data_IF_122514426223
#
_entry.id   IF_122514426223
#
_cell.length_a   1.000
_cell.length_b   1.000
_cell.length_c   1.000
_cell.angle_alpha   90.00
_cell.angle_beta   90.00
_cell.angle_gamma   90.00
#
_symmetry.space_group_name_H-M   'P 1'
#
loop_
_entity.id
_entity.type
_entity.pdbx_description
1 polymer ?
#
# COMPACT_ATOMS: atom_id res chain seq x y z
N UNK A 1 -8.35 19.33 16.01
CA UNK A 1 -8.46 17.95 15.87
C UNK A 1 -8.13 17.69 14.11
N UNK A 2 -7.68 16.86 13.71
CA UNK A 2 -7.40 16.55 12.30
C UNK A 2 -8.22 15.09 12.10
N UNK A 3 -8.89 14.97 11.10
CA UNK A 3 -9.34 13.78 10.88
C UNK A 3 -9.02 13.70 9.14
N UNK A 4 -8.33 11.93 8.91
CA UNK A 4 -7.53 11.62 7.61
C UNK A 4 -8.88 10.79 6.99
N UNK A 5 -9.20 11.15 5.66
CA UNK A 5 -10.42 10.22 5.56
C UNK A 5 -9.32 9.93 4.00
N UNK A 6 -9.90 8.40 3.81
CA UNK A 6 -9.47 7.58 3.38
C UNK A 6 -10.98 7.68 1.92
N UNK A 7 -10.59 8.15 0.95
CA UNK A 7 -11.72 7.61 -0.17
C UNK A 7 -12.12 6.05 -0.67
N UNK A 8 -13.17 5.77 -0.83
CA UNK A 8 -13.72 4.38 -1.95
C UNK A 8 -12.94 4.47 -3.04
N UNK A 9 -11.88 3.65 -2.57
CA UNK A 9 -11.38 3.74 -4.55
C UNK A 9 -12.04 2.43 -5.19
N UNK A 10 -12.57 2.42 -6.05
CA UNK A 10 -13.19 1.35 -7.13
C UNK A 10 -12.54 0.71 -8.24
N UNK A 11 -11.00 0.85 -8.15
CA UNK A 11 -10.43 0.73 -9.24
C UNK A 11 -9.20 -0.31 -8.90
N UNK A 12 -8.64 -1.52 -9.15
CA UNK A 12 -8.05 -2.43 -9.02
C UNK A 12 -7.23 -2.72 -8.35
N UNK A 13 -6.32 -2.60 -7.36
CA UNK A 13 -5.08 -2.59 -6.40
C UNK A 13 -4.00 -2.41 -7.67
N UNK A 14 -3.99 -3.21 -8.61
CA UNK A 14 -2.76 -3.33 -9.49
C UNK A 14 -2.87 -1.95 -10.64
N UNK A 15 -4.23 -0.82 -10.39
CA UNK A 15 -4.08 0.24 -11.41
C UNK A 15 -4.64 1.20 -10.53
N UNK A 16 -4.48 1.81 -9.33
CA UNK A 16 -4.90 2.44 -8.47
C UNK A 16 -3.17 3.67 -8.86
N UNK A 17 -4.19 4.98 -8.46
CA UNK A 17 -3.22 6.18 -9.31
C UNK A 17 -3.36 6.78 -7.68
N UNK A 18 -2.44 7.76 -7.72
CA UNK A 18 -2.70 8.67 -6.55
C UNK A 18 -4.24 9.75 -6.37
N UNK A 19 -4.32 10.29 -7.78
CA UNK A 19 -5.65 10.78 -8.19
C UNK A 19 -6.95 9.92 -7.35
N UNK A 20 -6.99 8.86 -7.52
CA UNK A 20 -8.09 8.26 -7.40
C UNK A 20 -8.40 8.24 -5.97
N UNK A 21 -7.16 8.47 -4.97
CA UNK A 21 -7.28 8.98 -3.36
C UNK A 21 -7.39 10.54 -2.97
N UNK A 22 -7.87 11.22 -4.15
CA UNK A 22 -8.54 12.42 -3.86
C UNK A 22 -9.46 12.60 -3.27
N UNK A 23 -9.83 13.36 -2.59
CA UNK A 23 -10.75 13.77 -1.66
C UNK A 23 -11.47 15.32 -2.29
N UNK A 24 -12.57 14.95 -3.08
CA UNK A 24 -13.96 16.25 -3.65
C UNK A 24 -14.39 17.21 -2.93
N UNK A 25 -13.97 18.73 -3.11
CA UNK A 25 -15.05 19.42 -2.06
C UNK A 25 -15.98 19.25 -1.46
N UNK A 26 -16.96 18.40 -2.26
CA UNK A 26 -18.36 18.28 -1.69
C UNK A 26 -18.26 17.28 -0.98
N UNK A 27 -17.05 16.34 -1.04
CA UNK A 27 -17.36 15.00 -0.05
C UNK A 27 -16.79 15.69 1.41
N UNK A 28 -15.25 16.36 1.12
CA UNK A 28 -14.85 17.07 2.58
C UNK A 28 -15.97 18.17 3.12
N UNK A 29 -17.37 18.79 2.24
CA UNK A 29 -17.56 19.72 2.99
C UNK A 29 -18.88 18.99 3.77
N UNK A 30 -19.53 18.01 3.09
CA UNK A 30 -20.09 16.94 4.13
C UNK A 30 -19.71 16.39 5.14
N UNK A 31 -18.73 15.99 5.13
CA UNK A 31 -17.87 15.32 6.42
C UNK A 31 -17.96 15.92 7.55
N UNK A 32 -17.39 18.06 6.93
CA UNK A 32 -17.13 18.61 8.13
C UNK A 32 -18.57 18.97 8.77
N UNK A 33 -19.52 19.58 7.56
CA UNK A 33 -20.38 19.11 8.47
C UNK A 33 -21.10 18.37 9.20
N UNK A 34 -20.73 17.16 9.06
CA UNK A 34 -21.67 15.98 9.63
C UNK A 34 -20.50 16.26 11.03
N UNK A 35 -19.15 16.27 11.11
CA UNK A 35 -18.41 16.55 12.43
C UNK A 35 -18.72 17.91 13.12
N UNK A 36 -18.72 18.89 12.23
CA UNK A 36 -19.17 20.19 13.18
C UNK A 36 -20.61 20.34 13.80
N UNK A 37 -21.51 19.52 13.59
CA UNK A 37 -22.96 18.96 14.53
C UNK A 37 -22.50 18.49 15.55
N UNK A 38 -21.43 17.79 15.84
CA UNK A 38 -20.88 16.30 17.00
C UNK A 38 -20.40 17.10 17.68
N UNK A 39 -19.13 18.22 17.60
CA UNK A 39 -17.87 18.35 18.06
C UNK A 39 -18.02 19.35 19.46
N UNK A 40 -17.23 19.34 20.31
CA UNK A 40 -17.25 20.20 21.46
C UNK A 40 -17.37 21.21 20.98
N UNK A 41 -17.64 22.37 21.70
CA UNK A 41 -17.33 24.35 22.03
C UNK A 41 -15.86 24.28 22.26
N UNK A 42 -15.20 24.57 21.00
CA UNK A 42 -13.90 25.39 21.28
C UNK A 42 -12.88 24.36 20.35
N UNK A 43 -13.42 23.35 19.76
CA UNK A 43 -12.90 22.08 18.78
C UNK A 43 -13.11 22.94 17.65
N UNK A 44 -11.95 22.77 17.31
CA UNK A 44 -11.78 22.77 15.35
C UNK A 44 -11.42 21.66 14.84
N UNK A 45 -11.95 21.12 13.86
CA UNK A 45 -12.26 20.07 13.10
C UNK A 45 -11.53 20.30 11.79
N UNK A 46 -10.49 19.55 11.41
CA UNK A 46 -9.89 19.49 9.76
C UNK A 46 -10.08 18.52 8.89
N UNK A 47 -10.44 18.42 8.41
CA UNK A 47 -10.53 16.85 7.34
C UNK A 47 -9.56 17.54 5.95
N UNK A 48 -9.24 16.35 5.75
CA UNK A 48 -8.19 16.21 4.93
C UNK A 48 -7.68 14.46 4.40
N UNK A 49 -6.72 14.30 3.27
CA UNK A 49 -6.23 12.74 2.76
C UNK A 49 -4.72 12.94 4.06
N UNK A 50 -4.73 11.56 4.02
CA UNK A 50 -3.30 11.46 4.51
C UNK A 50 -2.55 11.44 3.36
N UNK A 51 -0.99 12.09 4.07
CA UNK A 51 -0.06 11.88 2.36
C UNK A 51 0.36 9.84 2.32
N UNK A 52 0.23 10.02 1.09
CA UNK A 52 1.16 8.60 0.15
C UNK A 52 1.88 8.50 0.03
N UNK A 53 3.13 7.48 0.29
CA UNK A 53 3.93 7.55 -0.05
C UNK A 53 3.88 6.15 -0.70
N UNK A 54 4.78 6.57 -1.78
CA UNK A 54 4.67 5.70 -2.98
C UNK A 54 6.04 4.31 -2.66
N UNK A 55 5.67 3.15 -2.91
CA UNK A 55 6.39 1.82 -2.49
C UNK A 55 6.47 0.84 -3.61
N UNK A 56 7.68 0.40 -4.09
CA UNK A 56 7.58 -0.66 -5.41
C UNK A 56 8.43 -1.72 -4.70
N UNK A 57 7.86 -3.35 -4.40
CA UNK A 57 8.50 -4.83 -3.71
C UNK A 57 9.09 -5.06 -5.26
N UNK A 58 10.85 -4.91 -4.83
CA UNK A 58 11.33 -6.26 -5.90
C UNK A 58 11.48 -7.96 -5.15
N UNK A 59 10.98 -8.58 -5.74
CA UNK A 59 11.07 -10.18 -5.21
C UNK A 59 11.99 -10.90 -5.89
N UNK A 60 12.72 -12.12 -5.69
CA UNK A 60 12.78 -13.22 -6.60
C UNK A 60 12.66 -14.11 -5.44
N UNK A 61 12.36 -15.05 -6.59
CA UNK A 61 11.33 -16.26 -6.00
C UNK A 61 11.61 -17.63 -6.61
N UNK A 62 11.78 -18.83 -6.02
CA UNK A 62 11.48 -19.80 -6.73
C UNK A 62 10.89 -20.22 -6.60
N UNK A 63 10.10 -21.35 -8.16
CA UNK A 63 8.92 -21.88 -8.18
C UNK A 63 9.01 -23.41 -7.99
N UNK A 64 8.03 -23.83 -7.20
CA UNK A 64 8.14 -25.28 -6.99
C UNK A 64 8.55 -26.01 -8.37
N UNK A 65 9.15 -27.40 -8.61
CA UNK A 65 9.14 -28.03 -9.83
C UNK A 65 7.84 -28.33 -10.84
N UNK A 66 7.36 -27.77 -11.83
CA UNK A 66 6.75 -28.50 -12.56
C UNK A 66 5.44 -27.09 -12.70
N UNK A 67 5.54 -26.32 -11.18
CA UNK A 67 4.46 -25.36 -11.69
C UNK A 67 5.01 -23.90 -12.59
N UNK A 68 4.15 -23.32 -13.48
CA UNK A 68 4.33 -22.17 -14.28
C UNK A 68 4.67 -21.54 -13.80
N UNK A 69 6.13 -20.58 -14.01
CA UNK A 69 6.77 -19.40 -13.31
C UNK A 69 5.70 -17.70 -13.25
N UNK A 70 4.78 -17.96 -14.53
CA UNK A 70 3.92 -17.13 -14.40
C UNK A 70 2.78 -16.74 -13.89
N UNK A 71 1.99 -17.62 -13.35
CA UNK A 71 1.40 -18.01 -12.38
C UNK A 71 1.54 -17.72 -11.07
N UNK A 72 2.94 -18.38 -10.72
CA UNK A 72 3.62 -18.04 -9.29
C UNK A 72 3.74 -16.49 -9.25
N UNK A 73 4.13 -16.15 -10.40
CA UNK A 73 3.93 -14.61 -10.31
C UNK A 73 2.96 -13.34 -10.14
N UNK A 74 2.11 -13.80 -11.27
CA UNK A 74 1.20 -13.24 -11.01
C UNK A 74 0.35 -13.35 -9.86
N UNK A 75 0.10 -14.59 -9.04
CA UNK A 75 -0.01 -15.04 -7.83
C UNK A 75 0.51 -14.13 -6.66
N UNK A 76 1.97 -13.93 -6.68
CA UNK A 76 3.07 -13.40 -5.80
C UNK A 76 2.84 -11.51 -6.22
N UNK A 77 1.92 -11.18 -7.45
CA UNK A 77 1.68 -10.13 -7.72
C UNK A 77 0.73 -9.40 -7.04
N UNK A 78 -0.29 -9.97 -7.49
CA UNK A 78 -2.13 -9.65 -6.43
C UNK A 78 -1.45 -10.01 -4.88
N UNK A 79 -0.75 -10.63 -4.43
CA UNK A 79 -0.73 -10.64 -3.04
C UNK A 79 0.09 -9.25 -2.51
N UNK A 80 1.13 -9.09 -3.05
CA UNK A 80 1.51 -7.68 -3.09
C UNK A 80 0.92 -6.68 -3.26
N UNK A 81 0.05 -6.22 -3.95
CA UNK A 81 -0.79 -5.51 -4.14
C UNK A 81 -1.84 -5.32 -3.19
N UNK A 82 -2.43 -6.40 -3.09
CA UNK A 82 -3.27 -6.48 -1.94
C UNK A 82 -2.86 -6.25 -0.59
N UNK A 83 -1.39 -6.79 0.10
CA UNK A 83 -1.02 -6.46 1.29
C UNK A 83 -0.37 -4.59 1.46
N UNK A 84 -0.03 -4.17 0.29
CA UNK A 84 0.09 -3.20 0.35
C UNK A 84 -1.27 -1.94 0.02
N UNK A 85 -2.24 -2.30 0.08
CA UNK A 85 -3.23 -1.34 -0.03
C UNK A 85 -3.75 -0.61 1.10
N UNK A 86 -4.14 0.74 0.84
CA UNK A 86 -4.37 1.66 2.12
C UNK A 86 -5.77 1.38 3.01
N UNK A 87 -6.50 0.87 2.16
CA UNK A 87 -8.28 -0.18 2.50
C UNK A 87 -8.23 -1.07 3.16
N UNK A 88 -7.86 -2.16 2.25
CA UNK A 88 -8.07 -3.62 2.56
C UNK A 88 -6.43 -4.22 2.41
N UNK A 89 -5.48 -3.81 2.78
CA UNK A 89 -3.92 -4.56 3.39
C UNK A 89 -3.70 -4.72 4.40
N UNK A 90 -2.65 -4.63 4.94
CA UNK A 90 -2.24 -4.78 6.37
C UNK A 90 -2.11 -6.17 6.71
N UNK A 91 -1.92 -6.63 8.13
CA UNK A 91 -1.72 -7.82 8.10
C UNK A 91 -3.40 -8.70 8.62
N UNK A 92 -4.07 -7.80 8.65
CA UNK A 92 -5.39 -7.59 9.28
C UNK A 92 -6.85 -7.60 7.89
N UNK A 93 -6.12 -6.86 6.96
CA UNK A 93 -6.88 -7.31 5.53
C UNK A 93 -8.18 -5.90 6.27
N UNK A 94 -7.91 -5.03 6.82
CA UNK A 94 -8.83 -3.35 7.48
C UNK A 94 -7.65 -2.54 7.33
N UNK A 95 -6.97 -2.52 5.86
CA UNK A 95 -6.15 -1.26 5.14
C UNK A 95 -4.77 -1.15 6.28
N UNK A 96 -3.67 -0.78 5.35
CA UNK A 96 -3.04 -0.40 5.86
C UNK A 96 -2.64 0.57 7.34
N UNK A 97 -2.09 -0.17 8.34
CA UNK A 97 -2.20 0.60 9.85
C UNK A 97 -1.26 1.90 9.65
N UNK A 98 -1.89 3.10 10.14
CA UNK A 98 -0.73 4.39 10.42
C UNK A 98 0.04 3.82 11.26
N UNK A 99 1.38 4.45 10.98
CA UNK A 99 2.59 4.61 11.99
C UNK A 99 2.92 2.87 11.68
N UNK A 100 3.05 2.46 10.58
CA UNK A 100 3.06 0.92 10.36
C UNK A 100 4.71 1.07 9.30
N UNK A 101 5.62 0.62 9.77
CA UNK A 101 6.44 0.49 8.16
C UNK A 101 6.48 -0.74 7.47
N UNK A 102 6.93 -0.64 6.59
CA UNK A 102 7.19 -1.70 5.84
C UNK A 102 8.31 -2.79 5.88
N UNK A 103 8.43 -3.63 6.02
CA UNK A 103 9.42 -4.41 6.17
C UNK A 103 9.77 -5.90 5.13
N UNK A 104 10.80 -6.22 4.56
CA UNK A 104 11.07 -7.00 3.69
C UNK A 104 11.07 -8.37 4.56
N UNK A 105 11.02 -8.58 5.69
CA UNK A 105 11.10 -9.65 6.27
C UNK A 105 9.61 -10.00 6.53
N UNK A 106 8.67 -9.30 6.60
CA UNK A 106 7.43 -9.42 6.26
C UNK A 106 6.67 -9.94 5.22
N UNK A 107 7.27 -9.23 4.22
CA UNK A 107 6.73 -9.62 2.63
C UNK A 107 7.45 -10.82 2.29
N UNK A 108 8.85 -11.29 2.24
CA UNK A 108 9.43 -12.62 2.37
C UNK A 108 7.99 -13.60 3.01
N UNK A 109 8.21 -13.35 4.79
CA UNK A 109 6.83 -14.62 4.91
C UNK A 109 5.65 -14.74 4.17
N UNK A 110 4.68 -13.30 4.02
CA UNK A 110 3.72 -13.56 3.29
C UNK A 110 3.84 -14.31 1.92
N UNK A 111 4.55 -13.92 1.26
CA UNK A 111 5.35 -14.81 -0.26
C UNK A 111 5.38 -16.19 -0.37
N UNK A 112 5.64 -16.20 0.75
CA UNK A 112 6.14 -18.03 1.27
C UNK A 112 4.67 -18.57 1.21
N UNK A 113 3.55 -17.86 0.99
CA UNK A 113 2.21 -18.66 1.45
C UNK A 113 1.91 -18.77 0.00
N UNK A 114 2.77 -18.46 -1.10
CA UNK A 114 1.74 -18.17 -2.44
C UNK A 114 2.21 -19.60 -3.29
N UNK A 115 0.82 -19.92 -3.73
CA UNK A 115 0.78 -21.78 -3.88
C UNK A 115 2.02 -21.75 -5.09
N UNK A 116 2.68 -22.32 -5.53
CA UNK A 116 3.52 -22.96 -6.35
C UNK A 116 5.30 -22.66 -6.09
N UNK A 117 5.14 -21.50 -4.98
CA UNK A 117 6.37 -21.15 -4.40
C UNK A 117 7.18 -21.91 -3.76
N UNK A 118 8.38 -22.21 -3.91
CA UNK A 118 9.15 -23.08 -3.23
C UNK A 118 9.74 -22.22 -2.10
N UNK A 119 10.40 -21.35 -2.80
CA UNK A 119 10.97 -20.27 -1.50
C UNK A 119 11.17 -18.75 -1.77
N UNK A 120 11.62 -17.86 -1.12
CA UNK A 120 12.14 -16.39 -1.30
C UNK A 120 13.27 -16.29 -0.97
N UNK A 121 14.54 -16.03 -2.00
CA UNK A 121 15.28 -15.93 -2.34
C UNK A 121 16.02 -14.62 -1.35
N UNK A 122 15.02 -13.38 -2.26
CA UNK A 122 15.32 -11.67 -1.95
C UNK A 122 14.10 -11.21 -2.12
N UNK A 123 13.99 -9.71 -1.15
CA UNK A 123 13.05 -9.09 -1.18
C UNK A 123 13.51 -7.93 -0.91
N UNK A 124 13.52 -6.69 -1.82
CA UNK A 124 13.90 -5.31 -1.49
C UNK A 124 12.91 -4.41 -1.78
N UNK A 125 12.92 -3.46 -0.80
CA UNK A 125 11.76 -2.68 -1.09
C UNK A 125 12.55 -1.00 -1.53
N UNK A 126 12.00 -0.26 -2.54
CA UNK A 126 12.10 1.20 -2.90
C UNK A 126 10.98 2.32 -2.35
N UNK A 127 11.69 3.19 -2.20
CA UNK A 127 10.84 4.57 -2.37
C UNK A 127 10.44 4.83 -3.59
N UNK A 128 8.99 5.30 -3.86
CA UNK A 128 8.53 5.77 -5.45
C UNK A 128 8.15 6.66 -5.12
N UNK A 129 8.26 7.86 -6.20
CA UNK A 129 7.84 9.25 -6.59
C UNK A 129 6.49 8.44 -7.16
N UNK A 130 5.14 8.98 -6.56
CA UNK A 130 4.14 8.86 -7.06
C UNK A 130 3.56 9.53 -8.35
N UNK A 131 4.93 10.84 -8.12
CA UNK A 131 3.82 12.01 -9.39
C UNK A 131 5.02 11.87 -10.46
N UNK A 132 6.13 11.51 -10.23
CA UNK A 132 7.21 11.48 -11.83
C UNK A 132 7.25 9.55 -12.00
N UNK A 133 6.59 8.97 -12.00
CA UNK A 133 6.74 7.50 -11.50
C UNK A 133 8.18 6.59 -11.66
N UNK A 134 8.69 7.52 -10.83
CA UNK A 134 10.02 6.93 -10.85
C UNK A 134 10.35 6.12 -9.20
N UNK A 135 11.14 5.35 -9.17
CA UNK A 135 11.49 4.54 -8.20
C UNK A 135 13.43 5.49 -7.65
N UNK A 136 13.49 6.13 -6.20
CA UNK A 136 14.45 6.88 -5.66
C UNK A 136 15.31 5.32 -4.80
N UNK A 137 16.62 5.66 -4.81
CA UNK A 137 17.48 5.26 -4.16
C UNK A 137 17.82 3.91 -4.37
N UNK A 138 18.30 3.12 -3.48
CA UNK A 138 18.83 1.41 -3.55
C UNK A 138 17.75 0.54 -2.63
N UNK A 139 17.46 -0.54 -3.09
CA UNK A 139 17.12 -1.29 -2.48
C UNK A 139 17.14 -1.47 -0.75
N UNK A 140 16.15 -0.89 0.17
CA UNK A 140 15.97 -1.75 1.22
C UNK A 140 15.46 -2.74 2.13
N UNK A 141 15.49 -2.95 3.45
CA UNK A 141 15.16 -3.76 3.86
C UNK A 141 13.83 -4.12 5.24
N UNK A 142 13.90 -2.21 5.10
CA UNK A 142 12.80 -1.49 5.71
C UNK A 142 12.72 -0.03 5.21
N UNK A 143 11.28 0.68 5.17
CA UNK A 143 10.86 1.39 4.64
C UNK A 143 10.03 2.52 5.74
N UNK A 144 10.21 3.26 6.30
CA UNK A 144 9.72 3.99 7.56
C UNK A 144 8.49 4.52 6.80
N UNK A 145 7.52 4.27 7.44
CA UNK A 145 6.50 5.57 7.42
C UNK A 145 6.43 6.61 8.00
N UNK A 146 6.13 7.72 6.92
CA UNK A 146 5.78 9.00 8.18
C UNK A 146 4.73 9.14 9.13
N UNK A 147 4.75 10.41 9.37
CA UNK A 147 3.67 10.51 10.39
C UNK A 147 2.58 10.70 9.61
N UNK A 148 1.43 10.74 10.01
CA UNK A 148 -0.30 10.97 8.78
C UNK A 148 -0.16 10.13 7.50
N UNK A 149 1.02 9.45 7.08
CA UNK A 149 1.19 8.81 5.85
C UNK A 149 0.53 7.56 5.46
N UNK A 150 0.40 7.06 4.63
CA UNK A 150 -0.48 5.74 4.00
C UNK A 150 0.65 5.16 2.99
N UNK A 151 1.24 4.06 3.00
CA UNK A 151 1.45 3.65 1.63
C UNK A 151 0.67 3.49 0.70
N UNK A 152 1.01 3.85 -0.90
CA UNK A 152 0.34 3.15 -1.59
C UNK A 152 1.22 2.40 -2.83
N UNK A 153 0.72 1.61 -3.14
CA UNK A 153 1.64 0.63 -4.20
C UNK A 153 1.99 1.26 -5.51
N UNK A 154 3.36 1.29 -5.88
CA UNK A 154 3.53 1.54 -7.45
C UNK A 154 3.86 0.03 -8.25
N UNK A 155 4.07 0.14 -9.46
CA UNK A 155 4.10 -1.47 -9.98
C UNK A 155 5.31 -2.18 -9.37
N UNK A 156 4.91 -3.77 -8.58
CA UNK A 156 5.57 -4.10 -7.85
C UNK A 156 6.32 -5.42 -9.06
N UNK A 157 7.67 -5.19 -8.93
CA UNK A 157 8.20 -6.66 -9.42
C UNK A 157 8.77 -7.77 -8.80
N UNK A 158 8.01 -9.20 -9.45
CA UNK A 158 8.65 -10.67 -9.44
C UNK A 158 9.05 -11.32 -10.71
N UNK A 159 10.86 -11.34 -9.84
CA UNK A 159 11.48 -12.43 -11.10
C UNK A 159 11.28 -13.85 -10.02
N UNK A 160 10.50 -15.00 -10.73
CA UNK A 160 10.73 -16.15 -10.85
C UNK A 160 11.41 -16.96 -11.52
N UNK A 161 12.16 -18.25 -10.54
CA UNK A 161 13.63 -18.85 -11.45
C UNK A 161 12.36 -19.95 -10.95
#
# INVERSE_FOLDING_TARGET
>A
MRVLVVPHVRVDQRHQHLDDFALGDPLVARISSHLDERRTLGAVVEVGTPYYQGVTIAALVQALPGRPATQVRERALDLLHRFVDPLTGGVDGNGWPFDTDLNAATIAQLLEAVDGLERVEEVLLFEYDLRTGERHGVGRELIRLDAHSLFLSAAHQVVVR
#
